data_IF_773798138132
#
_entry.id   IF_773798138132
#
_cell.length_a   1.000
_cell.length_b   1.000
_cell.length_c   1.000
_cell.angle_alpha   90.00
_cell.angle_beta   90.00
_cell.angle_gamma   90.00
#
_symmetry.space_group_name_H-M   'P 1'
#
loop_
_entity.id
_entity.type
_entity.pdbx_description
1 polymer ?
#
# COMPACT_ATOMS: atom_id res chain seq x y z
N UNK A 1 36.97 -35.95 -33.84
CA UNK A 1 36.40 -36.48 -32.66
C UNK A 1 36.73 -34.62 -32.40
N UNK A 2 35.39 -34.38 -32.07
CA UNK A 2 35.21 -32.75 -31.60
C UNK A 2 34.52 -33.36 -30.54
N UNK A 3 34.79 -32.72 -29.46
CA UNK A 3 34.26 -32.39 -28.01
C UNK A 3 33.56 -31.28 -27.78
N UNK A 4 31.97 -31.48 -27.91
CA UNK A 4 31.20 -30.37 -27.19
C UNK A 4 31.21 -29.82 -25.79
N UNK A 5 31.72 -28.92 -25.28
CA UNK A 5 31.39 -28.42 -24.00
C UNK A 5 30.57 -28.02 -23.75
N UNK A 6 29.69 -28.21 -22.24
CA UNK A 6 28.40 -27.83 -22.15
C UNK A 6 28.12 -26.30 -22.03
N UNK A 7 27.01 -25.71 -22.37
CA UNK A 7 26.57 -24.25 -22.79
C UNK A 7 26.92 -23.72 -21.02
N UNK A 8 27.17 -22.52 -20.79
CA UNK A 8 27.12 -21.96 -19.76
C UNK A 8 25.32 -21.88 -19.33
N UNK A 9 24.89 -22.41 -18.25
CA UNK A 9 23.62 -21.93 -17.71
C UNK A 9 23.42 -21.06 -17.81
N UNK A 10 22.23 -20.29 -17.98
CA UNK A 10 21.88 -18.77 -18.01
C UNK A 10 21.66 -18.19 -16.68
N UNK A 11 22.29 -17.38 -15.96
CA UNK A 11 22.45 -16.57 -14.61
C UNK A 11 20.50 -16.45 -14.21
N UNK A 12 20.06 -16.82 -13.20
CA UNK A 12 18.76 -16.46 -13.03
C UNK A 12 18.62 -14.69 -12.62
N UNK A 13 17.75 -14.86 -13.65
CA UNK A 13 17.10 -13.39 -14.28
C UNK A 13 16.75 -12.61 -12.45
N UNK A 14 17.33 -11.90 -12.36
CA UNK A 14 17.09 -10.87 -10.91
C UNK A 14 15.43 -10.73 -11.56
N UNK A 15 14.44 -10.83 -10.22
CA UNK A 15 13.38 -10.24 -10.33
C UNK A 15 13.72 -9.23 -10.80
N UNK A 16 13.08 -8.18 -11.57
CA UNK A 16 13.10 -6.60 -11.64
C UNK A 16 12.19 -6.59 -10.32
N UNK A 17 12.39 -5.07 -10.02
CA UNK A 17 12.08 -4.61 -8.59
C UNK A 17 9.69 -4.47 -9.68
N UNK A 18 8.80 -5.14 -9.46
CA UNK A 18 7.83 -5.05 -9.57
C UNK A 18 7.55 -3.83 -9.30
N UNK A 19 6.42 -2.81 -10.20
CA UNK A 19 5.75 -1.67 -10.12
C UNK A 19 4.96 -1.69 -8.55
N UNK A 20 4.72 -0.88 -7.68
CA UNK A 20 4.08 -0.64 -6.52
C UNK A 20 2.74 -0.64 -6.58
N UNK A 21 1.89 -1.82 -6.97
CA UNK A 21 0.83 -2.15 -7.67
C UNK A 21 -0.53 -1.05 -6.97
N UNK A 22 -0.53 -1.36 -5.84
CA UNK A 22 -1.43 -0.87 -4.99
C UNK A 22 -0.89 0.78 -4.69
N UNK A 23 0.17 1.46 -5.22
CA UNK A 23 -0.29 2.51 -4.90
C UNK A 23 -0.34 3.55 -6.24
N UNK A 24 -0.04 2.77 -7.34
CA UNK A 24 -0.73 2.71 -8.76
C UNK A 24 -2.03 3.14 -8.80
N UNK A 25 -2.48 1.75 -8.18
CA UNK A 25 -4.24 1.66 -8.19
C UNK A 25 -4.75 3.13 -7.28
N UNK A 26 -4.14 3.11 -5.95
CA UNK A 26 -4.68 4.61 -5.50
C UNK A 26 -4.32 5.97 -6.21
N UNK A 27 -3.64 5.80 -6.87
CA UNK A 27 -3.85 7.01 -7.92
C UNK A 27 -4.79 7.24 -9.13
N UNK A 28 -5.19 6.40 -9.65
CA UNK A 28 -5.93 5.54 -10.43
C UNK A 28 -7.42 5.72 -10.31
N UNK A 29 -7.89 5.41 -8.62
CA UNK A 29 -8.66 5.50 -7.94
C UNK A 29 -8.93 7.12 -7.35
N UNK A 30 -8.25 8.01 -6.99
CA UNK A 30 -8.18 9.23 -7.25
C UNK A 30 -8.52 9.79 -7.81
N UNK A 31 -7.91 10.03 -9.45
CA UNK A 31 -8.39 10.15 -10.89
C UNK A 31 -9.71 9.97 -10.77
N UNK A 32 -10.23 8.61 -10.96
CA UNK A 32 -11.71 8.37 -11.34
C UNK A 32 -12.65 8.90 -10.50
N UNK A 33 -12.32 9.07 -9.02
CA UNK A 33 -13.44 9.64 -8.44
C UNK A 33 -13.19 11.44 -8.51
N UNK A 34 -12.20 12.32 -8.60
CA UNK A 34 -12.37 13.44 -9.39
C UNK A 34 -13.19 13.49 -10.90
N UNK A 35 -12.48 13.11 -11.84
CA UNK A 35 -13.66 12.85 -13.01
C UNK A 35 -15.12 12.83 -12.59
N UNK A 36 -15.53 12.04 -11.36
CA UNK A 36 -16.68 11.54 -11.32
C UNK A 36 -17.30 12.94 -10.37
N UNK A 37 -16.79 13.27 -9.69
CA UNK A 37 -17.28 14.38 -8.80
C UNK A 37 -17.19 15.61 -10.21
N UNK A 38 -16.32 16.11 -10.89
CA UNK A 38 -16.86 16.77 -11.91
C UNK A 38 -17.85 16.54 -12.94
N UNK A 39 -18.07 15.55 -13.30
CA UNK A 39 -19.15 14.72 -14.26
C UNK A 39 -20.64 15.33 -13.35
N UNK A 40 -20.43 15.04 -12.14
CA UNK A 40 -21.90 14.81 -10.98
C UNK A 40 -22.09 16.64 -10.43
N UNK A 41 -20.79 17.20 -10.98
CA UNK A 41 -21.36 19.02 -10.39
C UNK A 41 -21.78 19.56 -11.51
N UNK A 42 -21.34 18.93 -13.20
CA UNK A 42 -21.99 19.64 -14.36
C UNK A 42 -22.82 19.18 -14.63
N UNK A 43 -23.33 17.66 -14.30
CA UNK A 43 -24.82 17.26 -14.79
C UNK A 43 -25.65 17.36 -13.92
N UNK A 44 -25.23 17.67 -12.34
CA UNK A 44 -26.38 17.38 -11.06
C UNK A 44 -26.86 16.21 -10.90
N UNK A 45 -26.39 14.75 -11.49
CA UNK A 45 -26.81 13.73 -11.39
C UNK A 45 -25.52 13.04 -11.45
N UNK A 46 -25.75 12.16 -10.28
CA UNK A 46 -24.97 10.82 -10.13
C UNK A 46 -25.39 10.17 -11.24
N UNK A 47 -24.37 9.47 -11.58
CA UNK A 47 -24.96 8.31 -13.19
C UNK A 47 -25.06 6.96 -12.23
N UNK A 48 -26.22 6.85 -12.24
CA UNK A 48 -26.87 5.47 -11.78
C UNK A 48 -26.46 4.22 -12.34
N UNK A 49 -25.50 3.40 -12.01
CA UNK A 49 -25.15 2.31 -12.78
C UNK A 49 -23.96 1.04 -12.22
N UNK A 50 -23.80 0.07 -12.94
CA UNK A 50 -22.72 -0.62 -12.67
C UNK A 50 -21.24 -0.05 -12.36
N UNK A 51 -21.24 1.11 -12.95
CA UNK A 51 -19.65 2.11 -12.93
C UNK A 51 -19.35 2.62 -11.91
N UNK A 52 -20.04 3.17 -11.44
CA UNK A 52 -20.42 3.84 -10.06
C UNK A 52 -20.71 2.92 -8.85
N UNK A 53 -21.12 1.87 -8.99
CA UNK A 53 -20.59 0.97 -7.95
C UNK A 53 -19.65 0.01 -7.65
N UNK A 54 -19.11 0.08 -9.23
CA UNK A 54 -18.22 -0.83 -9.27
C UNK A 54 -16.55 0.06 -8.51
N UNK A 55 -16.93 1.19 -8.87
CA UNK A 55 -15.45 2.59 -8.07
C UNK A 55 -15.86 2.37 -6.42
N UNK A 56 -16.94 2.34 -6.12
CA UNK A 56 -17.64 2.13 -4.89
C UNK A 56 -16.52 0.50 -4.19
N UNK A 57 -16.59 -0.46 -4.90
CA UNK A 57 -15.99 -1.87 -4.70
C UNK A 57 -14.92 -1.83 -4.58
N UNK A 58 -14.13 -1.22 -5.71
CA UNK A 58 -12.43 -1.06 -5.95
C UNK A 58 -12.00 -0.18 -4.68
N UNK A 59 -12.53 1.07 -4.59
CA UNK A 59 -12.21 2.04 -3.43
C UNK A 59 -12.48 1.19 -1.93
N UNK A 60 -13.44 0.51 -1.46
CA UNK A 60 -13.66 -0.54 -0.21
C UNK A 60 -12.54 -1.56 -0.58
N UNK A 61 -12.12 -2.15 -1.59
CA UNK A 61 -11.16 -3.23 -1.30
C UNK A 61 -10.01 -2.78 -1.54
N UNK A 62 -9.81 -1.51 -1.71
CA UNK A 62 -7.86 -0.99 -1.93
C UNK A 62 -7.68 -0.45 -0.54
N UNK A 63 -9.27 0.27 0.01
CA UNK A 63 -8.92 0.46 1.48
C UNK A 63 -8.61 -0.82 2.27
N UNK A 64 -9.58 -1.85 2.02
CA UNK A 64 -9.29 -2.64 2.70
C UNK A 64 -7.84 -3.48 2.86
N UNK A 65 -7.25 -3.44 1.66
CA UNK A 65 -5.99 -3.83 1.48
C UNK A 65 -4.69 -2.78 2.23
N UNK A 66 -4.75 -1.77 2.16
CA UNK A 66 -4.17 -1.26 2.71
C UNK A 66 -4.16 -0.87 4.10
N UNK A 67 -5.61 -1.44 4.91
CA UNK A 67 -5.63 -1.60 6.37
C UNK A 67 -4.78 -3.02 6.43
N UNK A 68 -5.14 -4.06 6.10
CA UNK A 68 -4.36 -5.60 6.38
C UNK A 68 -2.71 -4.54 6.08
N UNK A 69 -2.36 -4.37 4.89
CA UNK A 69 -1.28 -4.48 5.01
C UNK A 69 -0.33 -3.63 5.93
N UNK A 70 -1.16 -2.73 6.32
CA UNK A 70 -0.37 -1.61 6.70
C UNK A 70 -0.30 -2.09 8.47
N UNK A 71 -1.69 -2.62 8.82
CA UNK A 71 -1.82 -2.98 10.25
C UNK A 71 -0.78 -4.09 10.26
N UNK A 72 -0.40 -4.99 9.36
CA UNK A 72 0.34 -6.64 9.59
C UNK A 72 1.82 -5.80 9.75
N UNK A 73 2.42 -4.64 9.18
CA UNK A 73 3.57 -4.19 9.11
C UNK A 73 3.56 -3.46 10.47
N UNK A 74 2.84 -2.79 11.10
CA UNK A 74 2.84 -2.33 12.62
C UNK A 74 2.75 -3.09 13.66
N UNK A 75 1.90 -4.02 13.56
CA UNK A 75 1.78 -5.02 14.63
C UNK A 75 1.90 -6.04 14.78
N UNK A 76 2.40 -6.90 13.73
CA UNK A 76 3.27 -7.98 13.81
C UNK A 76 4.59 -7.55 14.02
N UNK A 77 5.08 -7.10 11.74
CA UNK A 77 6.30 -6.98 11.61
C UNK A 77 7.55 -5.80 12.51
N UNK A 78 6.88 -5.09 13.04
CA UNK A 78 8.10 -4.09 13.39
C UNK A 78 8.11 -4.66 14.94
N UNK A 79 7.21 -5.19 15.69
CA UNK A 79 7.53 -5.95 17.35
C UNK A 79 8.39 -7.09 17.13
N UNK A 80 8.08 -8.10 15.77
CA UNK A 80 9.48 -9.08 15.56
C UNK A 80 10.61 -8.60 15.76
N UNK A 81 10.92 -7.17 14.67
CA UNK A 81 12.07 -6.31 14.39
C UNK A 81 12.76 -5.93 15.43
N UNK A 82 11.41 -5.48 16.56
CA UNK A 82 12.75 -4.87 17.39
C UNK A 82 13.05 -5.75 18.78
N UNK A 83 12.08 -6.92 18.70
CA UNK A 83 12.64 -8.28 19.61
C UNK A 83 13.70 -8.51 19.15
N UNK A 84 13.97 -9.29 18.05
CA UNK A 84 15.11 -9.31 17.43
C UNK A 84 16.26 -8.64 17.79
N UNK A 85 16.08 -7.42 17.60
CA UNK A 85 16.97 -6.48 17.74
C UNK A 85 17.53 -6.24 18.90
N UNK A 86 17.20 -7.27 19.88
CA UNK A 86 17.33 -6.57 21.49
C UNK A 86 16.52 -5.32 21.95
N UNK A 87 16.34 -4.51 21.07
CA UNK A 87 15.80 -3.15 21.28
C UNK A 87 16.44 -2.27 20.89
N UNK A 88 17.65 -2.25 20.27
CA UNK A 88 18.31 -1.20 19.15
C UNK A 88 17.85 -0.89 18.00
N UNK A 89 16.73 -1.15 17.43
CA UNK A 89 16.67 -1.01 15.95
C UNK A 89 15.08 -0.04 16.71
N UNK A 90 14.74 0.67 17.93
CA UNK A 90 13.05 0.69 18.19
C UNK A 90 13.19 2.63 17.80
N UNK A 91 14.35 2.99 17.64
CA UNK A 91 14.52 4.21 16.97
C UNK A 91 13.98 4.71 15.40
N UNK A 92 15.04 3.41 14.82
CA UNK A 92 14.55 3.37 13.44
C UNK A 92 13.59 3.37 13.31
N UNK A 93 12.60 2.49 14.29
CA UNK A 93 11.51 2.46 13.88
C UNK A 93 10.14 3.09 14.32
N UNK A 94 10.57 3.66 14.91
CA UNK A 94 9.60 4.48 15.29
C UNK A 94 9.05 5.44 14.25
N UNK A 95 9.69 6.30 13.36
CA UNK A 95 9.29 6.88 11.77
C UNK A 95 7.93 5.92 11.17
N UNK A 96 8.46 4.98 10.76
CA UNK A 96 7.68 3.98 10.11
C UNK A 96 5.99 3.70 10.61
N UNK A 97 6.19 3.53 12.47
CA UNK A 97 5.22 3.30 12.95
C UNK A 97 4.45 4.40 13.17
N UNK A 98 4.91 5.47 13.57
CA UNK A 98 4.39 6.53 13.47
C UNK A 98 3.50 7.24 11.59
N UNK A 99 4.01 6.74 10.77
CA UNK A 99 3.42 6.89 9.75
C UNK A 99 2.31 5.79 8.86
N UNK A 100 2.48 4.46 10.05
CA UNK A 100 1.76 3.39 10.12
C UNK A 100 0.36 4.14 10.36
N UNK A 101 0.54 4.74 11.98
CA UNK A 101 -1.04 5.43 12.28
C UNK A 101 -1.74 6.39 11.69
N UNK A 102 -0.88 6.76 10.88
CA UNK A 102 -1.17 8.03 9.90
C UNK A 102 -2.14 7.53 8.87
N UNK A 103 -1.34 6.40 7.92
CA UNK A 103 -2.53 5.81 6.98
C UNK A 103 -3.61 4.84 7.82
N UNK A 104 -3.46 4.30 8.82
CA UNK A 104 -4.95 3.74 9.22
C UNK A 104 -5.67 4.94 9.63
N UNK A 105 -5.15 6.08 10.21
CA UNK A 105 -6.49 7.31 9.97
C UNK A 105 -6.78 7.45 9.10
N UNK A 106 -6.01 7.68 7.60
CA UNK A 106 -6.80 8.32 6.75
C UNK A 106 -7.45 7.09 6.04
N UNK A 107 -7.35 6.48 6.04
CA UNK A 107 -8.00 4.79 5.24
C UNK A 107 -9.23 5.10 5.38
N UNK A 108 -9.73 5.17 6.86
CA UNK A 108 -10.61 5.43 7.62
C UNK A 108 -11.80 6.21 6.67
N UNK A 109 -11.66 7.27 5.93
CA UNK A 109 -11.73 8.39 5.43
C UNK A 109 -12.51 8.20 4.22
N UNK A 110 -11.92 7.13 4.00
CA UNK A 110 -12.52 6.04 2.49
C UNK A 110 -14.33 5.62 2.88
N UNK A 111 -14.15 5.00 3.49
CA UNK A 111 -15.34 4.31 4.07
C UNK A 111 -16.92 5.12 3.73
N UNK A 112 -16.86 6.02 4.56
CA UNK A 112 -18.41 7.16 3.90
C UNK A 112 -18.28 7.26 2.68
N UNK A 113 -17.12 7.50 1.87
CA UNK A 113 -17.61 7.62 0.43
C UNK A 113 -17.80 6.65 -0.36
N UNK A 114 -17.03 5.65 -0.47
CA UNK A 114 -17.56 4.22 -1.09
C UNK A 114 -18.55 3.62 -0.74
N UNK A 115 -18.99 3.88 0.47
CA UNK A 115 -20.50 3.23 0.70
C UNK A 115 -21.62 4.53 0.22
N UNK A 116 -21.28 5.50 -0.26
CA UNK A 116 -22.38 6.24 -0.47
C UNK A 116 -22.00 5.90 -2.31
N UNK A 117 -21.17 6.07 -2.67
CA UNK A 117 -21.11 5.42 -4.30
C UNK A 117 -21.23 4.23 -4.55
N UNK A 118 -21.60 2.85 -3.49
CA UNK A 118 -22.27 1.60 -3.49
C UNK A 118 -23.89 2.10 -3.35
N UNK A 119 -23.97 2.76 -2.64
CA UNK A 119 -25.75 2.92 -2.00
C UNK A 119 -26.37 3.92 -3.86
N UNK A 120 -25.35 4.57 -4.09
CA UNK A 120 -25.60 5.71 -5.26
C UNK A 120 -26.14 6.77 -4.62
N UNK A 121 -26.36 7.14 -3.62
CA UNK A 121 -26.90 8.17 -2.88
C UNK A 121 -25.21 9.75 -2.62
N UNK A 122 -24.26 9.41 -3.20
CA UNK A 122 -22.90 10.23 -3.43
C UNK A 122 -23.17 11.50 -4.22
N UNK A 123 -23.52 12.87 -3.42
CA UNK A 123 -23.41 13.82 -4.41
C UNK A 123 -22.69 14.55 -4.15
N UNK A 124 -22.25 15.69 -4.71
CA UNK A 124 -20.95 16.23 -5.54
C UNK A 124 -20.10 16.73 -4.13
N UNK A 125 -20.59 16.81 -2.34
CA UNK A 125 -19.65 17.42 -1.54
C UNK A 125 -19.19 16.07 -0.82
N UNK A 126 -19.65 14.72 -1.00
CA UNK A 126 -19.09 13.37 -0.52
C UNK A 126 -17.82 12.60 -1.76
N UNK A 127 -18.30 13.00 -3.50
CA UNK A 127 -16.67 12.76 -4.14
C UNK A 127 -16.02 13.62 -4.17
N UNK A 128 -16.20 14.95 -3.48
CA UNK A 128 -15.04 15.83 -3.64
C UNK A 128 -14.42 15.22 -2.16
N UNK A 129 -14.72 14.82 -0.90
CA UNK A 129 -14.71 14.49 -0.04
C UNK A 129 -13.95 13.20 0.21
N UNK A 130 -14.10 12.34 -1.04
CA UNK A 130 -13.51 10.72 -1.07
C UNK A 130 -12.29 11.03 -2.32
N UNK A 131 -12.67 12.25 -3.13
CA UNK A 131 -11.06 12.46 -3.78
C UNK A 131 -10.44 13.12 -3.04
N UNK A 132 -10.05 13.57 -2.06
CA UNK A 132 -9.21 14.67 -0.97
C UNK A 132 -8.94 13.54 -0.09
N UNK A 133 -9.80 12.62 0.52
CA UNK A 133 -9.23 11.45 1.43
C UNK A 133 -8.81 10.46 0.47
N UNK A 134 -8.56 10.29 -0.67
CA UNK A 134 -8.02 8.93 -1.95
C UNK A 134 -6.86 9.37 -2.00
N UNK A 135 -6.61 10.82 -2.34
CA UNK A 135 -5.25 11.27 -2.79
C UNK A 135 -4.67 11.83 -1.30
N UNK A 136 -4.85 11.53 -0.24
CA UNK A 136 -4.21 11.89 1.46
C UNK A 136 -3.86 10.17 1.51
N UNK A 137 -4.57 9.19 1.00
CA UNK A 137 -4.10 7.90 0.97
C UNK A 137 -3.07 7.83 0.39
N UNK A 138 -2.84 8.33 -0.50
CA UNK A 138 -2.18 7.65 -1.89
C UNK A 138 -0.72 8.67 -1.03
N UNK A 139 -0.74 9.87 -0.93
CA UNK A 139 0.43 10.38 0.09
C UNK A 139 0.78 9.57 1.33
N UNK A 140 0.27 9.71 2.28
CA UNK A 140 0.61 8.69 3.36
C UNK A 140 1.47 7.67 2.92
N UNK A 141 0.23 6.44 2.17
CA UNK A 141 1.21 5.16 1.60
C UNK A 141 2.80 5.82 0.81
N UNK A 142 2.78 6.89 0.00
CA UNK A 142 4.00 7.12 -0.57
C UNK A 142 5.33 7.47 0.60
N UNK A 143 4.38 8.27 1.52
CA UNK A 143 5.92 8.63 2.47
C UNK A 143 6.06 6.99 3.57
N UNK A 144 4.54 6.62 3.82
CA UNK A 144 4.91 5.28 4.39
C UNK A 144 5.79 4.34 4.13
N UNK A 145 5.49 3.67 2.75
CA UNK A 145 6.62 3.11 1.88
C UNK A 145 7.66 3.29 1.86
N UNK A 146 8.16 4.84 2.19
CA UNK A 146 9.92 5.51 1.96
C UNK A 146 10.37 5.15 3.55
N UNK A 147 9.55 5.41 4.47
CA UNK A 147 9.56 5.20 5.97
C UNK A 147 10.44 3.65 5.93
N UNK A 148 9.26 2.90 5.65
CA UNK A 148 9.32 1.22 5.94
C UNK A 148 10.81 0.79 4.77
N UNK A 149 10.58 1.70 3.82
CA UNK A 149 12.31 1.14 2.91
C UNK A 149 13.40 1.53 3.18
N UNK A 150 13.44 2.68 4.39
CA UNK A 150 14.48 3.34 4.74
C UNK A 150 14.63 3.15 6.35
N UNK A 151 14.19 2.16 6.66
CA UNK A 151 14.24 1.51 8.43
C UNK A 151 13.87 0.44 8.35
N UNK A 152 12.69 0.13 8.61
CA UNK A 152 12.23 -1.37 8.79
C UNK A 152 12.57 -2.82 7.64
N UNK A 153 12.78 -1.80 6.49
CA UNK A 153 12.88 -3.10 5.71
C UNK A 153 14.80 -3.36 5.50
N UNK A 154 15.67 -2.41 6.08
CA UNK A 154 17.34 -2.54 6.08
C UNK A 154 17.51 -3.69 7.31
N UNK A 155 16.51 -2.92 8.79
CA UNK A 155 16.83 -4.04 9.51
C UNK A 155 16.39 -5.36 9.85
N UNK A 156 15.15 -6.22 9.59
CA UNK A 156 14.70 -6.85 8.27
C UNK A 156 15.92 -8.02 7.87
N UNK A 157 16.28 -7.06 7.12
CA UNK A 157 17.41 -7.95 5.94
C UNK A 157 18.58 -8.02 6.86
N UNK A 158 19.22 -7.39 7.52
CA UNK A 158 20.31 -7.82 7.86
C UNK A 158 20.33 -8.90 9.63
N UNK A 159 18.70 -8.59 10.42
CA UNK A 159 18.31 -9.63 10.81
C UNK A 159 18.41 -11.09 10.67
N UNK A 160 18.03 -11.29 9.31
CA UNK A 160 17.74 -12.60 8.52
C UNK A 160 18.82 -12.84 8.13
N UNK A 161 19.75 -12.42 7.54
CA UNK A 161 21.26 -12.68 7.38
C UNK A 161 21.92 -13.58 8.20
N UNK A 162 21.82 -12.38 9.31
CA UNK A 162 22.83 -13.00 10.88
C UNK A 162 22.23 -13.91 10.99
N UNK A 163 20.66 -14.28 11.11
CA UNK A 163 20.05 -15.86 11.40
C UNK A 163 20.94 -16.71 10.34
N UNK A 164 20.66 -16.34 9.26
CA UNK A 164 20.80 -17.71 8.12
C UNK A 164 22.68 -17.73 8.49
N UNK A 165 23.60 -17.23 8.76
CA UNK A 165 25.06 -17.18 8.64
C UNK A 165 24.40 -18.39 10.26
N UNK A 166 24.24 -18.01 10.91
CA UNK A 166 24.18 -18.59 12.41
C UNK A 166 23.71 -20.25 12.12
N UNK A 167 22.68 -20.39 11.28
CA UNK A 167 22.29 -21.75 11.55
C UNK A 167 23.45 -22.69 9.86
N UNK A 168 24.45 -22.11 9.42
CA UNK A 168 25.08 -22.59 8.66
C UNK A 168 26.43 -23.45 9.16
N UNK A 169 26.53 -22.54 10.24
CA UNK A 169 27.64 -22.88 11.64
C UNK A 169 27.78 -23.78 12.68
N UNK A 170 26.65 -23.85 12.38
CA UNK A 170 25.84 -25.18 13.82
C UNK A 170 25.01 -26.50 13.41
#
# INVERSE_FOLDING_TARGET
MTTSGPAPVPAPRRPRPQARPLLDELALLAQAVDVLAVRVAVSGELATGVRTRALGLHLAAAAAAVREQVARQRDVIAPVLVAADGGAGAELLAASLTSADRVLEVVGGIDPGASALLAQTAGVGALQQLGISTRALWSAMVDHERLWAAGAAPLARRLLTERAQRSTCG
#
